data_IF_798645322307
#
_entry.id   IF_798645322307
#
_cell.length_a   1.000
_cell.length_b   1.000
_cell.length_c   1.000
_cell.angle_alpha   90.00
_cell.angle_beta   90.00
_cell.angle_gamma   90.00
#
_symmetry.space_group_name_H-M   'P 1'
#
loop_
_entity.id
_entity.type
_entity.pdbx_description
1 polymer ?
#
# COMPACT_ATOMS: atom_id res chain seq x y z
N UNK A 1 -51.25 -9.42 -33.93
CA UNK A 1 -50.06 -9.19 -34.45
C UNK A 1 -48.75 -8.07 -33.33
N UNK A 2 -49.69 -7.82 -32.45
CA UNK A 2 -48.85 -7.01 -31.06
C UNK A 2 -48.36 -8.01 -30.29
N UNK A 3 -48.70 -9.62 -29.79
CA UNK A 3 -48.17 -10.39 -28.79
C UNK A 3 -47.04 -10.41 -29.18
N UNK A 4 -46.36 -11.05 -30.62
CA UNK A 4 -45.14 -11.40 -30.92
C UNK A 4 -44.50 -9.97 -31.02
N UNK A 5 -44.87 -9.05 -30.89
CA UNK A 5 -43.49 -7.77 -30.53
C UNK A 5 -43.16 -7.85 -29.45
N UNK A 6 -44.35 -7.60 -28.55
CA UNK A 6 -44.20 -8.05 -26.59
C UNK A 6 -43.37 -8.99 -26.22
N UNK A 7 -43.33 -10.00 -27.02
CA UNK A 7 -42.68 -11.11 -26.49
C UNK A 7 -41.14 -11.05 -27.03
N UNK A 8 -40.98 -10.52 -28.56
CA UNK A 8 -39.38 -10.35 -28.92
C UNK A 8 -38.67 -9.38 -27.93
N UNK A 9 -39.44 -8.01 -27.84
CA UNK A 9 -38.95 -6.93 -26.73
C UNK A 9 -38.57 -7.47 -25.24
N UNK A 10 -39.23 -8.44 -24.98
CA UNK A 10 -38.81 -9.14 -23.39
C UNK A 10 -37.40 -10.04 -23.68
N UNK A 11 -37.58 -11.02 -24.41
CA UNK A 11 -36.80 -11.66 -24.84
C UNK A 11 -35.23 -10.65 -25.49
N UNK A 12 -35.42 -9.60 -25.71
CA UNK A 12 -34.24 -9.12 -25.83
C UNK A 12 -33.63 -8.07 -24.62
N UNK A 13 -34.64 -8.22 -23.92
CA UNK A 13 -34.25 -7.41 -22.25
C UNK A 13 -33.51 -7.88 -21.83
N UNK A 14 -34.32 -9.45 -21.74
CA UNK A 14 -33.33 -10.53 -21.09
C UNK A 14 -32.25 -10.92 -21.34
N UNK A 15 -31.70 -11.18 -23.07
CA UNK A 15 -30.28 -10.89 -23.67
C UNK A 15 -29.55 -9.82 -23.08
N UNK A 16 -30.13 -8.71 -23.06
CA UNK A 16 -28.87 -7.49 -22.96
C UNK A 16 -28.97 -7.81 -21.10
N UNK A 17 -29.81 -7.98 -20.57
CA UNK A 17 -29.46 -8.29 -19.02
C UNK A 17 -28.25 -8.88 -18.52
N UNK A 18 -28.67 -10.15 -19.30
CA UNK A 18 -27.37 -11.39 -19.04
C UNK A 18 -26.03 -11.27 -19.25
N UNK A 19 -26.41 -10.39 -20.72
CA UNK A 19 -24.73 -9.97 -21.36
C UNK A 19 -24.37 -8.61 -20.51
N UNK A 20 -25.03 -8.02 -19.82
CA UNK A 20 -24.47 -6.88 -18.88
C UNK A 20 -24.00 -7.60 -17.58
N UNK A 21 -24.94 -8.75 -16.98
CA UNK A 21 -24.39 -9.38 -15.67
C UNK A 21 -23.25 -10.22 -16.44
N UNK A 22 -23.03 -10.71 -17.61
CA UNK A 22 -21.77 -11.61 -17.99
C UNK A 22 -20.30 -10.23 -17.96
N UNK A 23 -20.67 -9.73 -18.61
CA UNK A 23 -19.72 -8.14 -18.25
C UNK A 23 -19.47 -8.06 -17.24
N UNK A 24 -20.12 -7.85 -16.12
CA UNK A 24 -19.72 -7.19 -14.91
C UNK A 24 -18.77 -8.50 -14.14
N UNK A 25 -19.23 -9.19 -13.68
CA UNK A 25 -18.72 -10.99 -13.81
C UNK A 25 -17.27 -10.99 -14.28
N UNK A 26 -16.65 -10.50 -15.50
CA UNK A 26 -16.19 -10.54 -15.82
C UNK A 26 -14.93 -9.46 -15.62
N UNK A 27 -15.40 -8.29 -15.38
CA UNK A 27 -14.74 -7.51 -14.82
C UNK A 27 -14.35 -7.71 -13.01
N UNK A 28 -15.12 -8.57 -12.69
CA UNK A 28 -14.81 -8.87 -11.11
C UNK A 28 -13.59 -9.79 -11.57
N UNK A 29 -13.57 -11.21 -12.27
CA UNK A 29 -12.84 -11.81 -12.61
C UNK A 29 -11.39 -11.23 -12.84
N UNK A 30 -11.62 -10.44 -13.93
CA UNK A 30 -9.95 -9.72 -14.44
C UNK A 30 -9.91 -9.00 -13.43
N UNK A 31 -10.27 -8.31 -12.48
CA UNK A 31 -9.74 -7.80 -11.24
C UNK A 31 -8.62 -8.24 -10.93
N UNK A 32 -7.26 -6.69 -10.86
CA UNK A 32 -6.52 -7.45 -10.18
C UNK A 32 -6.24 -7.94 -9.07
N UNK A 33 -5.71 -9.18 -8.22
CA UNK A 33 -5.86 -9.61 -7.19
C UNK A 33 -4.85 -8.62 -6.42
N UNK A 34 -6.02 -7.55 -5.63
CA UNK A 34 -5.73 -6.44 -4.63
C UNK A 34 -5.72 -6.82 -3.56
N UNK A 35 -5.81 -8.32 -2.91
CA UNK A 35 -5.78 -8.56 -1.74
C UNK A 35 -4.35 -8.13 -0.82
N UNK A 36 -4.60 -7.95 0.66
CA UNK A 36 -3.52 -7.32 1.15
C UNK A 36 -2.29 -8.15 1.00
N UNK A 37 -2.22 -9.50 1.14
CA UNK A 37 -1.19 -10.12 1.06
C UNK A 37 -0.16 -10.20 -0.33
N UNK A 38 -1.08 -9.73 -1.56
CA UNK A 38 -0.67 -9.48 -2.79
C UNK A 38 -0.36 -8.24 -2.78
N UNK A 39 -1.01 -6.98 -2.24
CA UNK A 39 -0.20 -5.40 -1.96
C UNK A 39 1.20 -5.62 -1.14
N UNK A 40 1.49 -6.48 -0.38
CA UNK A 40 2.75 -6.39 0.52
C UNK A 40 3.52 -7.23 -0.37
N UNK A 41 3.31 -8.44 -0.99
CA UNK A 41 4.19 -9.23 -2.30
C UNK A 41 4.66 -7.86 -3.62
N UNK A 42 4.03 -7.04 -3.62
CA UNK A 42 3.69 -6.22 -4.65
C UNK A 42 5.07 -5.11 -4.19
N UNK A 43 4.70 -4.27 -2.85
CA UNK A 43 5.55 -4.12 -2.48
C UNK A 43 6.77 -4.31 -2.45
N UNK A 44 6.90 -5.50 -2.13
CA UNK A 44 8.22 -6.04 -1.64
C UNK A 44 8.92 -6.21 -2.35
N UNK A 45 8.53 -7.07 -3.25
CA UNK A 45 9.07 -7.64 -4.69
C UNK A 45 9.31 -6.93 -5.87
N UNK A 46 7.72 -6.06 -6.64
CA UNK A 46 7.41 -6.15 -7.57
C UNK A 46 7.87 -4.23 -7.73
N UNK A 47 7.60 -3.63 -6.41
CA UNK A 47 8.44 -2.34 -6.59
C UNK A 47 9.75 -2.25 -6.78
N UNK A 48 10.06 -1.09 -7.74
CA UNK A 48 11.30 -0.31 -7.82
C UNK A 48 11.91 0.42 -6.15
N UNK A 49 12.62 0.12 -5.28
CA UNK A 49 12.61 0.74 -4.29
C UNK A 49 13.42 1.52 -4.58
N UNK A 50 14.63 1.62 -5.55
CA UNK A 50 15.42 2.56 -5.30
C UNK A 50 14.93 4.22 -6.15
N UNK A 51 13.85 3.70 -7.13
CA UNK A 51 12.93 4.68 -7.54
C UNK A 51 11.73 5.08 -6.63
N UNK A 52 11.71 4.25 -5.58
CA UNK A 52 10.54 4.64 -4.26
C UNK A 52 11.09 6.02 -3.68
N UNK A 53 12.23 5.16 -3.42
CA UNK A 53 13.29 5.86 -2.59
C UNK A 53 13.54 7.43 -2.76
N UNK A 54 13.78 7.47 -4.15
CA UNK A 54 13.92 8.62 -4.76
C UNK A 54 12.83 9.62 -4.79
N UNK A 55 11.89 8.69 -5.28
CA UNK A 55 10.30 9.71 -5.22
C UNK A 55 9.76 10.01 -3.86
N UNK A 56 10.48 9.32 -2.83
CA UNK A 56 10.22 10.03 -1.43
C UNK A 56 11.21 11.16 -0.71
N UNK A 57 11.96 10.97 -1.33
CA UNK A 57 12.68 12.31 -0.59
C UNK A 57 12.77 13.48 -1.79
N UNK A 58 12.67 13.42 -2.93
CA UNK A 58 11.61 14.49 -3.83
C UNK A 58 10.71 15.28 -3.22
N UNK A 59 9.58 14.49 -2.60
CA UNK A 59 8.72 14.61 -1.47
C UNK A 59 8.72 15.24 -0.11
N UNK A 60 9.97 15.20 0.20
CA UNK A 60 10.77 15.59 1.43
C UNK A 60 11.26 16.77 1.30
N UNK A 61 12.33 16.94 0.26
CA UNK A 61 12.78 17.84 -0.65
C UNK A 61 11.90 19.22 -0.59
N UNK A 62 11.01 18.78 -1.44
CA UNK A 62 9.54 20.02 -1.74
C UNK A 62 8.54 20.14 -0.18
N UNK A 63 8.60 19.15 0.73
CA UNK A 63 7.57 19.65 1.77
C UNK A 63 8.13 20.37 2.76
N UNK A 64 6.97 20.56 3.59
CA UNK A 64 7.52 22.11 4.73
C UNK A 64 8.75 21.36 6.08
N UNK A 65 9.68 22.24 6.30
CA UNK A 65 10.11 22.13 7.48
C UNK A 65 9.61 21.43 8.69
N UNK A 66 9.35 19.86 8.71
CA UNK A 66 8.48 19.48 9.87
C UNK A 66 8.24 20.22 11.11
N UNK A 67 9.78 20.47 11.83
CA UNK A 67 9.30 21.26 12.53
C UNK A 67 9.18 22.49 12.98
N UNK A 68 8.78 23.09 11.74
CA UNK A 68 8.25 24.58 11.45
C UNK A 68 7.05 24.66 11.17
N UNK A 69 6.66 23.45 10.56
CA UNK A 69 5.32 23.04 10.17
C UNK A 69 4.03 23.22 11.27
N UNK A 70 2.94 24.17 10.84
CA UNK A 70 2.07 23.91 11.65
C UNK A 70 0.51 22.98 10.61
N UNK A 71 0.72 22.00 11.18
CA UNK A 71 -0.25 21.26 10.45
C UNK A 71 -1.69 22.11 10.08
N UNK A 72 -2.07 21.90 8.91
CA UNK A 72 -3.60 21.93 8.18
C UNK A 72 -4.22 21.03 8.28
N UNK A 73 -5.37 20.86 8.74
CA UNK A 73 -6.51 19.55 8.88
C UNK A 73 -5.79 18.05 9.71
N UNK A 74 -6.52 17.70 9.81
CA UNK A 74 -6.27 16.55 10.89
C UNK A 74 -5.16 15.51 11.05
N UNK A 75 -4.74 15.82 12.08
CA UNK A 75 -3.48 15.39 12.36
C UNK A 75 -3.48 13.77 12.93
N UNK A 76 -2.81 12.81 12.18
CA UNK A 76 -2.47 11.39 11.76
C UNK A 76 -1.41 11.69 13.11
N UNK A 77 -1.57 10.48 14.19
CA UNK A 77 -0.46 10.30 15.20
C UNK A 77 1.01 10.00 14.11
N UNK A 78 1.02 9.58 13.54
CA UNK A 78 2.31 9.10 12.94
C UNK A 78 2.59 10.30 11.73
N UNK A 79 1.82 11.79 11.81
CA UNK A 79 2.35 12.84 11.05
C UNK A 79 0.90 13.97 10.88
N UNK A 80 1.49 14.31 9.50
CA UNK A 80 0.95 15.43 8.85
C UNK A 80 0.73 14.90 7.22
N UNK A 81 -0.48 15.04 6.62
CA UNK A 81 -0.24 15.00 4.91
C UNK A 81 0.67 15.51 4.42
N UNK A 82 1.18 15.31 3.07
CA UNK A 82 1.67 15.72 2.20
C UNK A 82 1.16 17.34 1.76
N UNK A 83 1.67 18.20 1.55
CA UNK A 83 0.89 19.48 1.44
C UNK A 83 0.83 19.22 -0.09
N UNK A 84 -0.94 19.93 -0.03
CA UNK A 84 -1.89 20.37 -1.74
C UNK A 84 -0.80 20.70 -2.63
N UNK A 85 0.11 21.20 -2.09
CA UNK A 85 0.83 21.93 -3.55
C UNK A 85 2.09 20.82 -4.18
N UNK A 86 2.59 19.89 -3.10
CA UNK A 86 3.38 18.78 -3.22
C UNK A 86 3.06 17.44 -4.34
N UNK A 87 3.30 17.70 -5.49
CA UNK A 87 2.84 16.58 -6.28
C UNK A 87 3.46 14.84 -6.17
N UNK A 88 2.44 14.16 -5.57
CA UNK A 88 3.24 12.66 -5.55
C UNK A 88 3.46 12.06 -6.78
N UNK A 89 4.21 11.50 -6.81
CA UNK A 89 4.88 10.73 -8.13
C UNK A 89 4.22 9.20 -8.14
N UNK A 90 3.98 9.08 -9.59
CA UNK A 90 3.31 7.97 -9.69
C UNK A 90 3.68 6.49 -9.38
N UNK A 91 4.74 6.29 -9.10
CA UNK A 91 5.48 4.84 -7.77
C UNK A 91 4.71 5.33 -6.70
N UNK A 92 4.44 5.92 -6.41
CA UNK A 92 4.02 5.95 -4.98
C UNK A 92 2.52 5.67 -5.08
N UNK A 93 1.53 6.19 -6.26
CA UNK A 93 0.97 6.03 -6.39
C UNK A 93 0.51 4.18 -6.98
N UNK A 94 1.14 4.04 -7.49
CA UNK A 94 1.18 2.18 -8.18
C UNK A 94 1.04 1.43 -6.93
N UNK A 95 1.62 1.83 -5.37
CA UNK A 95 1.72 1.03 -4.61
C UNK A 95 0.52 1.28 -3.39
N UNK A 96 -0.98 2.15 -4.27
CA UNK A 96 -1.57 2.47 -3.71
C UNK A 96 -2.05 2.46 -2.32
N UNK A 97 -0.97 3.82 -1.44
CA UNK A 97 -0.88 3.91 -0.11
C UNK A 97 -2.69 4.70 0.34
N UNK A 98 -2.81 4.06 1.63
CA UNK A 98 -4.25 4.34 2.20
C UNK A 98 -3.98 6.04 2.52
N UNK A 99 -2.41 6.56 2.93
CA UNK A 99 -2.21 7.95 3.42
C UNK A 99 -0.49 8.30 2.68
N UNK A 100 -0.37 9.19 2.50
CA UNK A 100 1.05 9.59 2.20
C UNK A 100 1.30 10.56 3.53
N UNK A 101 2.13 10.71 4.50
CA UNK A 101 2.46 11.63 5.65
C UNK A 101 3.94 11.99 5.63
N UNK A 102 3.99 13.09 6.02
CA UNK A 102 5.30 13.38 6.76
C UNK A 102 5.46 13.33 8.00
N UNK A 103 6.26 12.51 8.61
CA UNK A 103 6.21 12.04 10.13
C UNK A 103 6.69 13.82 10.73
N UNK A 104 6.43 13.47 11.99
CA UNK A 104 7.12 15.30 12.73
C UNK A 104 8.37 15.02 12.86
N UNK A 105 9.09 13.92 12.77
CA UNK A 105 10.81 13.55 12.98
C UNK A 105 11.55 13.95 11.53
N UNK A 106 10.59 14.49 10.32
CA UNK A 106 10.92 14.40 9.25
C UNK A 106 11.45 13.31 8.28
N UNK A 107 10.64 12.79 8.40
CA UNK A 107 10.50 11.17 7.41
C UNK A 107 9.58 11.10 6.79
N UNK A 108 9.12 11.00 5.43
CA UNK A 108 8.02 10.32 4.73
C UNK A 108 6.94 8.94 5.49
N UNK A 109 5.99 8.42 5.40
CA UNK A 109 5.00 7.46 5.86
C UNK A 109 4.19 6.88 4.63
N UNK A 110 4.55 6.08 3.79
CA UNK A 110 3.52 5.24 2.64
C UNK A 110 2.41 4.67 3.56
N UNK A 111 1.61 5.10 3.84
CA UNK A 111 0.66 4.23 4.88
C UNK A 111 -0.04 3.18 4.39
N UNK A 112 -0.17 2.22 4.28
CA UNK A 112 -0.99 0.85 3.62
C UNK A 112 -2.18 0.54 4.94
N UNK A 113 -3.14 0.39 5.07
CA UNK A 113 -4.37 -0.25 5.69
C UNK A 113 -4.61 -1.47 5.31
N UNK A 114 -4.64 -2.72 6.11
CA UNK A 114 -5.75 -3.69 6.08
C UNK A 114 -6.59 -4.47 7.36
N UNK A 115 -7.55 -4.04 7.46
CA UNK A 115 -8.59 -4.06 8.60
C UNK A 115 -8.14 -3.07 9.27
N UNK A 116 -7.67 -3.59 10.81
CA UNK A 116 -6.63 -3.38 11.73
C UNK A 116 -5.57 -2.99 11.98
N UNK A 117 -4.71 -3.79 11.00
CA UNK A 117 -3.37 -3.84 10.43
C UNK A 117 -2.86 -3.06 9.37
N UNK A 118 -1.50 -2.17 10.02
CA UNK A 118 -0.98 -1.18 9.39
C UNK A 118 0.45 -1.79 8.84
N UNK A 119 0.30 -1.47 7.80
CA UNK A 119 2.21 -1.95 6.86
C UNK A 119 2.32 -0.69 6.27
N UNK A 120 3.45 -0.60 5.36
CA UNK A 120 4.11 -0.01 4.33
C UNK A 120 5.52 0.28 4.60
N UNK A 121 5.84 1.58 4.16
CA UNK A 121 6.97 2.15 4.27
C UNK A 121 7.08 3.46 4.77
N UNK A 122 8.69 3.72 5.12
CA UNK A 122 9.05 5.10 5.60
C UNK A 122 10.11 5.31 4.96
N UNK A 123 10.36 6.34 4.24
CA UNK A 123 11.62 7.53 3.46
C UNK A 123 12.38 8.06 4.39
N UNK A 124 13.27 8.02 4.28
CA UNK A 124 14.51 8.68 5.04
C UNK A 124 15.05 9.46 4.09
N UNK A 125 15.56 10.78 4.75
CA UNK A 125 15.77 11.63 3.71
C UNK A 125 18.21 11.74 3.85
N UNK A 126 18.82 11.80 3.08
CA UNK A 126 19.68 11.23 3.42
C UNK A 126 20.70 12.12 4.47
N UNK A 127 21.55 11.65 4.97
CA UNK A 127 22.16 12.29 6.42
C UNK A 127 21.26 12.10 7.28
N UNK A 128 19.97 11.52 7.38
CA UNK A 128 18.46 11.80 8.34
C UNK A 128 19.33 11.14 10.04
N UNK A 129 19.43 12.01 11.04
CA UNK A 129 19.43 11.91 12.20
C UNK A 129 18.36 11.50 13.44
N UNK A 130 18.41 9.92 13.92
CA UNK A 130 17.33 9.72 14.49
C UNK A 130 17.13 10.63 15.95
N UNK A 131 15.86 10.63 16.23
CA UNK A 131 16.08 11.92 17.65
C UNK A 131 16.79 11.64 18.49
N UNK A 132 16.54 10.51 18.68
CA UNK A 132 16.97 9.40 19.77
C UNK A 132 16.90 8.06 19.62
N UNK A 133 18.44 7.75 21.04
CA UNK A 133 18.63 5.87 20.58
C UNK A 133 17.01 4.74 20.89
N UNK A 134 16.20 5.30 21.67
CA UNK A 134 14.63 4.89 20.93
C UNK A 134 13.99 4.56 19.89
N UNK A 135 14.76 5.40 18.71
CA UNK A 135 13.81 5.49 17.59
C UNK A 135 13.76 4.33 16.68
N UNK A 136 12.68 4.01 16.18
CA UNK A 136 12.53 2.72 15.37
C UNK A 136 11.80 3.32 14.23
N UNK A 137 13.43 2.94 13.26
CA UNK A 137 12.98 3.45 11.97
C UNK A 137 12.21 2.31 11.11
N UNK A 138 12.03 1.09 11.48
CA UNK A 138 11.09 0.21 10.70
C UNK A 138 11.31 -0.85 11.40
N UNK A 139 10.93 -1.95 10.66
CA UNK A 139 10.68 -3.58 11.47
C UNK A 139 12.07 -4.43 10.38
N UNK A 140 12.13 -3.95 8.58
CA UNK A 140 13.11 -4.25 7.96
C UNK A 140 13.72 -3.30 7.05
N UNK A 141 15.25 -3.45 6.84
CA UNK A 141 15.52 -2.46 5.71
C UNK A 141 15.62 -2.90 4.66
N UNK A 142 14.62 -1.89 3.47
CA UNK A 142 14.71 -2.67 2.15
C UNK A 142 15.68 -2.52 1.16
N UNK A 143 16.24 -1.07 1.31
CA UNK A 143 17.35 -0.36 1.20
C UNK A 143 17.72 0.79 2.41
N UNK A 144 19.36 1.43 1.71
CA UNK A 144 19.44 2.77 2.76
C UNK A 144 18.70 3.81 3.08
N UNK A 145 18.09 3.81 3.80
CA UNK A 145 17.00 4.77 4.07
C UNK A 145 15.57 4.65 3.67
N UNK A 146 14.98 3.28 3.10
CA UNK A 146 14.08 3.20 3.03
C UNK A 146 13.48 1.74 3.89
N UNK A 147 12.85 1.58 4.97
CA UNK A 147 12.62 0.80 5.61
C UNK A 147 10.44 0.58 5.27
N UNK A 148 10.77 -1.02 5.62
CA UNK A 148 8.89 -1.58 5.89
C UNK A 148 9.15 -1.39 7.24
N UNK A 149 8.06 -1.31 7.31
CA UNK A 149 7.06 -1.80 8.80
C UNK A 149 6.05 -2.42 8.51
N UNK A 150 5.62 -3.62 9.59
CA UNK A 150 4.37 -4.22 9.26
C UNK A 150 3.62 -4.09 10.83
N UNK A 151 2.36 -4.23 11.37
CA UNK A 151 2.06 -4.51 12.85
C UNK A 151 2.11 -6.00 12.90
N UNK A 152 2.16 -6.84 11.96
CA UNK A 152 2.56 -8.24 12.47
C UNK A 152 3.40 -8.56 12.72
N UNK A 153 4.53 -8.06 12.92
CA UNK A 153 6.20 -8.36 13.51
C UNK A 153 5.93 -8.33 14.86
N UNK A 154 4.68 -7.57 15.59
CA UNK A 154 4.45 -7.35 16.71
C UNK A 154 4.02 -8.61 17.30
N UNK A 155 3.15 -9.50 16.76
CA UNK A 155 2.15 -10.45 16.83
C UNK A 155 2.47 -11.85 16.90
N UNK A 156 3.35 -11.72 15.68
CA UNK A 156 4.25 -13.10 15.39
C UNK A 156 5.79 -12.30 15.45
N UNK A 157 6.27 -14.03 16.44
CA UNK A 157 7.87 -13.60 16.29
C UNK A 157 8.23 -14.27 15.20
N UNK A 158 7.99 -15.14 14.69
CA UNK A 158 8.55 -15.45 12.76
C UNK A 158 7.98 -14.69 11.80
N UNK A 159 7.66 -13.47 11.88
CA UNK A 159 7.36 -12.97 10.85
C UNK A 159 8.64 -12.17 10.25
N UNK A 160 9.91 -12.25 10.41
CA UNK A 160 11.20 -12.07 9.85
C UNK A 160 11.24 -12.98 8.54
N UNK A 161 11.06 -14.53 9.23
CA UNK A 161 10.97 -15.64 8.29
C UNK A 161 9.76 -15.52 6.97
N UNK A 162 8.57 -15.15 7.25
CA UNK A 162 7.51 -15.04 6.48
C UNK A 162 8.31 -14.28 4.92
N UNK A 163 8.55 -12.69 6.21
CA UNK A 163 8.80 -11.38 5.05
C UNK A 163 9.98 -12.11 4.24
N UNK A 164 10.89 -13.26 4.60
CA UNK A 164 12.46 -13.71 3.41
C UNK A 164 11.96 -14.35 2.77
N UNK A 165 10.85 -15.27 3.00
CA UNK A 165 10.55 -15.85 2.06
C UNK A 165 9.50 -15.22 1.55
N UNK A 166 8.70 -14.35 1.18
CA UNK A 166 8.23 -13.66 0.35
C UNK A 166 8.77 -12.91 -0.72
N UNK A 167 9.78 -11.84 -0.14
CA UNK A 167 11.02 -11.38 -0.83
C UNK A 167 11.65 -12.35 -1.58
N UNK A 168 12.25 -13.96 -1.51
CA UNK A 168 12.51 -14.66 -2.02
C UNK A 168 12.05 -15.37 -3.05
N UNK A 169 10.61 -15.56 -2.77
CA UNK A 169 9.67 -16.19 -3.52
C UNK A 169 8.89 -15.14 -4.97
N UNK A 170 8.34 -13.85 -4.19
CA UNK A 170 8.08 -13.19 -4.81
C UNK A 170 6.32 -13.47 -4.75
N UNK A 171 6.19 -14.75 -3.71
CA UNK A 171 4.55 -14.80 -3.38
C UNK A 171 4.53 -14.74 -1.58
N UNK A 172 3.07 -14.75 -1.40
CA UNK A 172 2.37 -15.14 -0.25
C UNK A 172 2.94 -16.24 0.09
N UNK A 173 3.10 -16.74 1.53
CA UNK A 173 3.10 -18.48 1.97
C UNK A 173 1.67 -18.25 2.43
N UNK A 174 1.17 -20.29 1.61
CA UNK A 174 -0.18 -20.50 2.47
C UNK A 174 -0.21 -21.17 3.51
N UNK A 175 -1.07 -20.63 4.25
CA UNK A 175 -1.42 -21.43 5.56
C UNK A 175 -0.74 -22.55 5.73
N UNK A 176 -0.94 -23.29 5.22
CA UNK A 176 0.50 -24.74 5.30
C UNK A 176 1.88 -24.88 4.86
N UNK A 177 2.25 -23.70 4.52
CA UNK A 177 3.66 -23.43 3.75
C UNK A 177 4.58 -22.90 5.26
N UNK A 178 3.78 -22.82 5.84
CA UNK A 178 4.70 -22.25 7.29
C UNK A 178 4.33 -23.21 8.35
N UNK A 179 5.42 -23.89 8.95
CA UNK A 179 5.14 -24.91 10.06
C UNK A 179 5.16 -23.81 10.93
N UNK A 180 4.15 -23.85 11.96
CA UNK A 180 3.69 -22.92 12.92
C UNK A 180 3.69 -23.68 13.80
N UNK A 181 4.86 -24.40 14.23
CA UNK A 181 4.90 -25.51 15.66
C UNK A 181 6.21 -24.42 16.40
N UNK A 182 5.62 -24.48 17.67
CA UNK A 182 6.78 -24.34 18.30
C UNK A 182 7.67 -25.15 18.71
#
# INVERSE_FOLDING_TARGET
>A
MNARKVTAKKITLVMVFIAVIGAYLLLILNSPDDSPQQRRVRLLCETDHERLLKAGREILSKGPDPKNYRPYGPIHIDGFPVPRGVPIPRIIWRIRPHAVLINFNGYLVLHMTEGLANYGVKVYPEGFKPPGDRFRYGHRELLPGLWYYDDRYRRDPGYNETIDEIIKTGKWPEPNDIDLRP
#
